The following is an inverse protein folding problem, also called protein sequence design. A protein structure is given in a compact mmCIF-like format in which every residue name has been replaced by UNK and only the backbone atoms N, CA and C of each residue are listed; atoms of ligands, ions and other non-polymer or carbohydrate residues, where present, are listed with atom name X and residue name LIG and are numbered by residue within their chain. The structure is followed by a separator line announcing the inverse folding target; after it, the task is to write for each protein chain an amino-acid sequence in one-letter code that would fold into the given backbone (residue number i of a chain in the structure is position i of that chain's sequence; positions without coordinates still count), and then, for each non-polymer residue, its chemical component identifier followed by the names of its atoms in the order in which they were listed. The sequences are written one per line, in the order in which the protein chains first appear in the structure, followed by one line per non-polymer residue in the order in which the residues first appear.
data_IF_798114683501
#
_entry.id   IF_798114683501
#
_cell.length_a   1.000
_cell.length_b   1.000
_cell.length_c   1.000
_cell.angle_alpha   90.00
_cell.angle_beta   90.00
_cell.angle_gamma   90.00
#
_symmetry.space_group_name_H-M   'P 1'
#
loop_
_entity.id
_entity.type
_entity.pdbx_description
1 polymer ?
#
# COMPACT_ATOMS: atom_id res chain seq x y z
N UNK A 1 -14.30 -11.12 -35.87
CA UNK A 1 -15.24 -10.57 -35.01
C UNK A 1 -15.76 -11.84 -34.70
N UNK A 2 -16.09 -12.18 -33.70
CA UNK A 2 -16.79 -13.37 -33.24
C UNK A 2 -18.57 -12.79 -32.54
N UNK A 3 -19.34 -13.75 -33.07
CA UNK A 3 -21.17 -13.49 -32.89
C UNK A 3 -20.72 -13.84 -31.46
N UNK A 4 -20.90 -13.04 -30.42
CA UNK A 4 -21.15 -13.72 -29.37
C UNK A 4 -22.88 -13.72 -29.53
N UNK A 5 -23.72 -15.00 -29.11
CA UNK A 5 -25.22 -15.08 -28.82
C UNK A 5 -25.77 -15.29 -29.91
N UNK A 6 -25.62 -16.46 -31.51
CA UNK A 6 -27.09 -16.57 -31.92
C UNK A 6 -27.65 -17.38 -30.82
N UNK A 7 -28.75 -16.97 -29.64
CA UNK A 7 -29.44 -17.79 -29.35
C UNK A 7 -30.48 -18.41 -30.23
N UNK A 8 -30.49 -19.57 -30.28
CA UNK A 8 -31.97 -20.00 -31.13
C UNK A 8 -33.26 -19.52 -30.83
N UNK A 9 -33.45 -18.98 -31.95
CA UNK A 9 -35.15 -17.81 -32.02
C UNK A 9 -36.49 -19.41 -31.59
N UNK A 10 -36.48 -19.10 -30.52
CA UNK A 10 -37.50 -20.03 -30.19
C UNK A 10 -38.59 -19.45 -30.28
N UNK A 11 -39.53 -20.04 -31.51
CA UNK A 11 -40.60 -19.14 -32.38
C UNK A 11 -41.80 -19.90 -30.91
N UNK A 12 -41.66 -19.49 -29.70
CA UNK A 12 -42.55 -19.15 -28.35
C UNK A 12 -43.69 -18.21 -28.93
N UNK A 13 -45.16 -19.14 -28.49
CA UNK A 13 -45.94 -18.33 -28.55
C UNK A 13 -46.10 -17.09 -27.86
N UNK A 14 -46.77 -16.05 -27.67
CA UNK A 14 -47.14 -14.91 -26.86
C UNK A 14 -47.16 -15.75 -25.55
N UNK A 15 -48.36 -16.52 -25.63
CA UNK A 15 -48.92 -17.46 -24.04
C UNK A 15 -47.50 -18.33 -23.12
N UNK A 16 -46.76 -18.98 -24.14
CA UNK A 16 -45.61 -19.49 -23.50
C UNK A 16 -44.83 -18.56 -22.87
N UNK A 17 -44.46 -17.48 -23.70
CA UNK A 17 -43.51 -16.50 -23.23
C UNK A 17 -43.83 -15.81 -21.99
N UNK A 18 -45.10 -15.62 -21.93
CA UNK A 18 -45.37 -14.83 -20.26
C UNK A 18 -45.69 -16.30 -19.48
N UNK A 19 -45.84 -17.81 -19.52
CA UNK A 19 -45.40 -18.54 -18.82
C UNK A 19 -44.31 -18.75 -18.28
N UNK A 20 -43.50 -18.58 -19.29
CA UNK A 20 -42.13 -19.27 -18.97
C UNK A 20 -41.88 -17.51 -18.24
N UNK A 21 -41.95 -16.34 -18.16
CA UNK A 21 -41.51 -15.40 -17.52
C UNK A 21 -42.29 -15.37 -15.95
N UNK A 22 -43.50 -15.52 -15.80
CA UNK A 22 -44.02 -15.93 -14.63
C UNK A 22 -43.23 -16.87 -13.91
N UNK A 23 -42.64 -18.16 -14.41
CA UNK A 23 -42.29 -19.30 -13.94
C UNK A 23 -40.60 -18.83 -13.16
N UNK A 24 -39.93 -17.94 -14.34
CA UNK A 24 -38.68 -16.87 -13.83
C UNK A 24 -39.23 -16.14 -12.97
N UNK A 25 -39.86 -15.55 -12.65
CA UNK A 25 -40.50 -14.21 -11.40
C UNK A 25 -40.72 -15.30 -10.55
N UNK A 26 -41.42 -15.99 -10.34
CA UNK A 26 -41.62 -16.89 -9.26
C UNK A 26 -40.36 -17.68 -8.48
N UNK A 27 -39.15 -18.01 -9.12
CA UNK A 27 -38.52 -18.47 -9.24
C UNK A 27 -37.68 -17.62 -8.47
N UNK A 28 -37.54 -16.45 -8.87
CA UNK A 28 -36.73 -15.01 -8.63
C UNK A 28 -37.17 -14.85 -7.25
N UNK A 29 -38.50 -14.58 -6.80
CA UNK A 29 -39.06 -14.16 -5.37
C UNK A 29 -38.43 -15.10 -4.54
N UNK A 30 -39.06 -16.21 -5.04
CA UNK A 30 -38.22 -17.39 -4.09
C UNK A 30 -36.90 -17.60 -3.33
N UNK A 31 -36.25 -17.04 -4.34
CA UNK A 31 -34.42 -17.06 -3.92
C UNK A 31 -34.14 -15.51 -3.73
N UNK A 32 -34.57 -14.41 -3.91
CA UNK A 32 -34.80 -13.11 -2.80
C UNK A 32 -35.42 -12.98 -1.73
N UNK A 33 -36.61 -14.35 -1.30
CA UNK A 33 -37.09 -14.36 0.19
C UNK A 33 -35.79 -15.27 0.83
N UNK A 34 -35.27 -16.65 0.46
CA UNK A 34 -34.02 -16.92 0.63
C UNK A 34 -32.98 -15.82 0.88
N UNK A 35 -32.60 -15.29 0.46
CA UNK A 35 -31.50 -14.45 0.24
C UNK A 35 -31.81 -13.46 1.72
N UNK A 36 -33.11 -12.51 1.79
CA UNK A 36 -33.70 -11.70 2.91
C UNK A 36 -33.53 -12.77 4.20
N UNK A 37 -33.50 -14.30 4.25
CA UNK A 37 -32.79 -14.71 5.28
C UNK A 37 -32.04 -15.13 5.87
N UNK A 38 -31.29 -15.56 4.90
CA UNK A 38 -29.71 -16.02 4.93
C UNK A 38 -28.51 -15.02 4.73
N UNK A 39 -28.69 -13.79 3.86
CA UNK A 39 -27.53 -13.45 4.03
C UNK A 39 -27.55 -12.46 5.21
N UNK A 40 -28.13 -11.53 5.65
CA UNK A 40 -27.49 -11.07 7.03
C UNK A 40 -26.96 -11.80 7.87
N UNK A 41 -27.15 -12.90 8.41
CA UNK A 41 -26.11 -13.78 9.23
C UNK A 41 -24.66 -13.81 8.13
N UNK A 42 -24.79 -14.31 7.26
CA UNK A 42 -23.62 -14.30 6.48
C UNK A 42 -22.81 -12.99 6.48
N UNK A 43 -23.31 -12.15 6.00
CA UNK A 43 -23.04 -10.40 6.46
C UNK A 43 -22.04 -10.39 8.11
N UNK A 44 -22.96 -10.58 8.73
CA UNK A 44 -22.46 -10.39 10.03
C UNK A 44 -21.24 -11.66 10.91
N UNK A 45 -21.27 -12.79 9.67
CA UNK A 45 -20.65 -13.61 10.37
C UNK A 45 -19.11 -12.71 9.58
N UNK A 46 -19.20 -12.51 8.34
CA UNK A 46 -18.06 -11.29 7.82
C UNK A 46 -17.64 -10.31 8.64
N UNK A 47 -18.66 -9.75 8.77
CA UNK A 47 -17.99 -7.79 9.54
C UNK A 47 -17.41 -8.74 10.91
N UNK A 48 -18.01 -9.71 11.56
CA UNK A 48 -17.13 -10.19 12.64
C UNK A 48 -15.65 -10.48 12.79
N UNK A 49 -15.27 -11.34 11.49
CA UNK A 49 -14.58 -11.77 11.36
C UNK A 49 -13.24 -10.90 10.61
N UNK A 50 -13.60 -9.89 9.94
CA UNK A 50 -13.17 -8.73 9.14
C UNK A 50 -12.87 -7.59 10.75
N UNK A 51 -13.72 -7.43 11.27
CA UNK A 51 -13.14 -6.66 12.67
C UNK A 51 -13.01 -7.01 13.87
N UNK A 52 -12.21 -8.05 13.57
CA UNK A 52 -12.03 -9.24 15.12
C UNK A 52 -10.52 -8.09 15.45
N UNK A 53 -10.08 -7.81 16.52
CA UNK A 53 -9.38 -7.48 17.40
C UNK A 53 -8.06 -8.05 17.79
N UNK A 54 -6.93 -7.54 17.77
CA UNK A 54 -5.88 -8.70 18.75
C UNK A 54 -5.08 -9.06 17.60
N UNK A 55 -3.65 -9.32 18.48
CA UNK A 55 -2.92 -10.18 17.40
C UNK A 55 -2.85 -11.47 16.63
N UNK A 56 -4.39 -12.22 16.99
CA UNK A 56 -5.03 -13.20 16.13
C UNK A 56 -5.62 -12.92 15.09
N UNK A 57 -6.59 -11.59 14.82
CA UNK A 57 -7.16 -11.50 14.32
C UNK A 57 -7.20 -11.62 12.51
N UNK A 58 -7.74 -11.94 12.00
CA UNK A 58 -7.14 -12.84 10.28
C UNK A 58 -6.62 -11.26 10.01
N UNK A 59 -7.24 -10.18 10.02
CA UNK A 59 -6.53 -8.71 9.59
C UNK A 59 -5.07 -8.81 10.14
N UNK A 60 -4.86 -8.74 11.02
CA UNK A 60 -3.61 -8.47 11.62
C UNK A 60 -2.59 -9.88 11.05
N UNK A 61 -2.75 -11.25 10.75
CA UNK A 61 -2.13 -11.98 10.70
C UNK A 61 -1.93 -11.73 8.95
N UNK A 62 -2.76 -11.12 8.37
CA UNK A 62 -3.12 -11.26 6.75
C UNK A 62 -1.66 -9.89 6.74
N UNK A 63 -1.46 -8.87 7.40
CA UNK A 63 -0.81 -7.90 7.31
C UNK A 63 0.58 -8.66 7.40
N UNK A 64 0.93 -9.25 8.81
CA UNK A 64 2.28 -9.50 9.09
C UNK A 64 2.73 -10.38 8.17
N UNK A 65 1.80 -11.32 7.87
CA UNK A 65 2.57 -12.56 6.34
C UNK A 65 2.45 -11.96 5.72
N UNK A 66 1.92 -10.63 4.76
CA UNK A 66 1.90 -9.77 3.64
C UNK A 66 3.54 -8.94 3.74
N UNK A 67 3.33 -8.33 5.04
CA UNK A 67 4.99 -7.77 4.92
C UNK A 67 5.63 -8.46 5.34
N UNK A 68 6.40 -9.87 6.01
CA UNK A 68 7.08 -11.07 5.75
C UNK A 68 7.71 -11.20 4.40
N UNK A 69 6.44 -11.23 3.58
CA UNK A 69 6.50 -11.84 2.31
C UNK A 69 6.99 -10.64 1.28
N UNK A 70 7.31 -9.79 1.60
CA UNK A 70 7.03 -8.64 0.91
C UNK A 70 8.67 -7.74 0.66
N UNK A 71 8.85 -7.20 -0.14
CA UNK A 71 10.15 -6.56 -0.10
C UNK A 71 10.33 -4.91 0.26
N UNK A 72 9.00 -4.39 0.10
CA UNK A 72 8.42 -3.11 0.33
C UNK A 72 7.33 -2.99 0.12
N UNK A 73 7.17 -1.86 1.15
CA UNK A 73 5.76 -1.32 1.13
C UNK A 73 4.22 -1.51 0.33
N UNK A 74 5.04 -1.42 -1.37
CA UNK A 74 4.01 -1.74 -2.46
C UNK A 74 3.28 -2.99 -2.36
N UNK A 75 4.37 -4.30 -2.17
CA UNK A 75 4.10 -5.41 -2.36
C UNK A 75 2.97 -6.19 -1.07
N UNK A 76 3.54 -5.02 -0.02
CA UNK A 76 2.90 -5.02 1.53
C UNK A 76 1.45 -4.81 1.50
N UNK A 77 1.50 -3.79 0.80
CA UNK A 77 0.12 -3.35 0.67
C UNK A 77 -1.38 -4.20 -0.29
N UNK A 78 -0.43 -4.19 -1.32
CA UNK A 78 -1.24 -4.56 -2.37
C UNK A 78 -1.66 -6.53 -2.36
N UNK A 79 -0.63 -6.86 -1.38
CA UNK A 79 -1.06 -8.71 -0.97
C UNK A 79 -1.94 -8.57 0.06
N UNK A 80 -2.33 -7.27 1.07
CA UNK A 80 -2.77 -7.32 2.12
C UNK A 80 -4.19 -6.95 1.96
N UNK A 81 -4.06 -6.08 0.78
CA UNK A 81 -5.32 -5.61 0.02
C UNK A 81 -6.16 -6.29 -0.83
N UNK A 82 -5.51 -7.90 -1.95
CA UNK A 82 -5.83 -8.79 -1.95
C UNK A 82 -6.83 -9.71 -1.33
N UNK A 83 -6.25 -9.75 -0.08
CA UNK A 83 -6.59 -10.46 1.08
C UNK A 83 -8.49 -10.03 1.28
N UNK A 84 -7.88 -8.49 1.77
CA UNK A 84 -9.27 -8.11 2.50
C UNK A 84 -10.11 -8.03 1.05
N UNK A 85 -9.79 -7.47 0.05
CA UNK A 85 -10.83 -7.67 -1.46
C UNK A 85 -11.90 -8.72 -1.55
N UNK A 86 -11.27 -9.40 -1.32
CA UNK A 86 -12.01 -11.31 -1.56
C UNK A 86 -13.19 -11.13 -0.53
N UNK A 87 -13.33 -10.66 0.55
CA UNK A 87 -14.13 -10.69 1.10
C UNK A 87 -15.35 -9.36 1.20
N UNK A 88 -15.12 -7.98 1.31
CA UNK A 88 -15.63 -7.03 0.31
C UNK A 88 -16.06 -6.98 -0.09
N UNK A 89 -16.06 -7.72 -1.51
CA UNK A 89 -16.15 -8.17 -3.31
C UNK A 89 -17.67 -8.78 -2.55
N UNK A 90 -17.68 -9.98 -1.82
CA UNK A 90 -18.75 -10.93 -1.26
C UNK A 90 -19.41 -9.92 -0.53
N UNK A 91 -19.39 -9.34 0.45
CA UNK A 91 -20.22 -8.24 1.83
C UNK A 91 -20.86 -7.36 0.59
N UNK A 92 -20.65 -6.93 -0.11
CA UNK A 92 -21.30 -5.32 -0.86
C UNK A 92 -21.90 -6.56 -1.97
N UNK A 93 -21.87 -7.28 -2.63
CA UNK A 93 -22.81 -8.36 -3.25
C UNK A 93 -23.64 -8.39 -2.41
N UNK A 94 -23.58 -9.27 -1.28
CA UNK A 94 -24.51 -9.54 -0.12
C UNK A 94 -25.79 -8.19 0.06
N UNK A 95 -24.93 -7.05 0.26
CA UNK A 95 -25.74 -5.72 0.49
C UNK A 95 -26.79 -5.53 -0.80
N UNK A 96 -26.05 -5.79 -2.17
CA UNK A 96 -26.73 -5.66 -2.99
C UNK A 96 -28.23 -6.65 -3.45
N UNK A 97 -27.99 -7.90 -2.91
CA UNK A 97 -29.02 -8.84 -2.96
C UNK A 97 -30.22 -8.58 -2.09
N UNK A 98 -29.82 -8.00 -1.05
CA UNK A 98 -30.74 -7.42 -0.01
C UNK A 98 -31.55 -6.86 -0.27
N UNK A 99 -30.43 -5.48 -1.09
CA UNK A 99 -31.25 -4.32 -2.08
C UNK A 99 -32.44 -4.57 -2.71
N UNK A 100 -32.03 -5.95 -3.57
CA UNK A 100 -33.02 -6.18 -4.51
C UNK A 100 -34.25 -7.12 -3.89
N UNK A 101 -34.01 -7.80 -2.75
CA UNK A 101 -35.06 -8.50 -1.51
C UNK A 101 -35.97 -7.42 -1.14
N UNK A 102 -35.18 -6.39 -0.67
CA UNK A 102 -36.07 -5.40 -0.24
C UNK A 102 -37.16 -4.37 -1.17
N UNK A 103 -36.58 -4.17 -2.33
CA UNK A 103 -36.81 -3.48 -3.50
C UNK A 103 -37.91 -4.27 -4.34
N UNK A 104 -38.17 -5.39 -3.96
CA UNK A 104 -39.27 -6.59 -4.53
C UNK A 104 -40.83 -6.33 -3.45
N UNK A 105 -41.93 -6.26 -4.41
CA UNK A 105 -43.01 -6.12 -3.79
C UNK A 105 -43.43 -7.82 -2.80
N UNK A 106 -42.84 -8.90 -3.60
CA UNK A 106 -43.43 -10.12 -3.39
C UNK A 106 -42.64 -10.48 -2.22
N UNK A 107 -41.13 -9.49 -1.63
CA UNK A 107 -40.48 -10.37 -0.65
C UNK A 107 -41.00 -9.62 0.54
N UNK A 108 -41.46 -10.36 1.46
CA UNK A 108 -41.75 -9.41 2.65
C UNK A 108 -40.48 -9.86 3.44
N UNK A 109 -39.33 -8.26 3.67
CA UNK A 109 -38.28 -8.30 4.44
C UNK A 109 -38.18 -6.91 5.13
N UNK A 110 -39.24 -7.30 6.51
CA UNK A 110 -39.74 -6.32 7.35
C UNK A 110 -38.36 -5.22 7.60
N UNK A 111 -37.66 -6.01 8.24
CA UNK A 111 -36.43 -5.31 8.83
C UNK A 111 -35.45 -4.65 8.20
N UNK A 112 -36.22 -4.66 6.36
CA UNK A 112 -35.00 -4.74 4.97
C UNK A 112 -33.67 -3.55 5.44
N UNK A 113 -34.89 -2.11 5.60
CA UNK A 113 -33.90 -1.16 5.29
C UNK A 113 -32.98 -1.05 6.57
N UNK A 114 -33.34 -0.74 7.44
CA UNK A 114 -32.49 -0.60 8.74
C UNK A 114 -31.22 -2.13 8.62
N UNK A 115 -31.68 -3.24 8.32
CA UNK A 115 -30.59 -4.36 8.03
C UNK A 115 -29.36 -4.01 7.07
N UNK A 116 -29.86 -3.45 5.87
CA UNK A 116 -28.84 -2.75 4.62
C UNK A 116 -28.38 -1.49 5.23
N UNK A 117 -28.76 -0.83 5.64
CA UNK A 117 -28.19 0.53 6.56
C UNK A 117 -26.96 -0.08 7.35
N UNK A 118 -27.77 -0.42 7.94
CA UNK A 118 -26.39 -1.24 9.56
C UNK A 118 -25.43 -1.91 8.75
N UNK A 119 -25.39 -3.12 7.70
CA UNK A 119 -24.27 -3.97 6.72
C UNK A 119 -23.33 -2.55 6.15
N UNK A 120 -24.02 -1.19 5.40
CA UNK A 120 -23.49 -0.01 4.75
C UNK A 120 -22.45 0.32 6.06
N UNK A 121 -22.77 0.51 7.20
CA UNK A 121 -22.16 1.00 8.04
C UNK A 121 -20.86 0.39 8.74
N UNK A 122 -21.06 -0.46 8.67
CA UNK A 122 -20.25 -1.52 9.09
C UNK A 122 -18.61 -1.76 7.63
N UNK A 123 -19.26 -1.55 6.13
CA UNK A 123 -17.75 -1.23 5.15
C UNK A 123 -17.25 -0.62 5.96
N UNK A 124 -17.53 0.78 6.01
CA UNK A 124 -17.11 2.12 6.33
C UNK A 124 -16.31 1.42 7.89
N UNK A 125 -16.88 0.60 8.75
CA UNK A 125 -15.62 0.01 9.96
C UNK A 125 -14.71 -0.99 9.81
N UNK A 126 -14.95 -1.33 8.98
CA UNK A 126 -14.46 -2.95 8.33
C UNK A 126 -12.98 -2.08 7.03
N UNK A 127 -12.90 -0.54 6.70
CA UNK A 127 -12.31 -0.15 6.09
C UNK A 127 -11.25 0.51 6.84
N UNK A 128 -11.58 1.06 7.85
CA UNK A 128 -11.03 1.78 9.26
C UNK A 128 -10.49 0.78 9.89
N UNK A 129 -10.76 -0.52 9.96
CA UNK A 129 -9.75 -1.53 10.76
C UNK A 129 -8.49 -1.99 9.62
N UNK A 130 -9.08 -1.76 8.69
CA UNK A 130 -7.97 -2.08 7.63
C UNK A 130 -7.01 -1.39 7.43
N UNK A 131 -7.65 0.20 7.58
CA UNK A 131 -6.45 1.25 7.67
C UNK A 131 -5.58 1.40 8.35
N UNK A 132 -6.14 0.71 10.08
CA UNK A 132 -5.11 0.97 11.03
C UNK A 132 -4.09 -0.04 11.45
N UNK A 133 -5.03 -1.08 10.93
CA UNK A 133 -3.67 -2.52 10.78
C UNK A 133 -3.04 -2.46 9.29
N UNK A 134 -3.03 -1.43 8.43
CA UNK A 134 -1.93 -1.64 7.35
C UNK A 134 -1.25 -0.53 7.44
N UNK A 135 -1.91 0.63 8.20
CA UNK A 135 -1.40 2.37 8.18
C UNK A 135 -1.44 2.98 7.24
N UNK A 136 -2.29 4.13 7.70
CA UNK A 136 -2.77 5.29 6.88
C UNK A 136 -1.36 5.92 5.97
N UNK A 137 0.08 6.00 6.20
CA UNK A 137 1.04 6.13 5.60
C UNK A 137 1.49 5.41 4.53
N UNK A 138 1.46 3.96 4.53
CA UNK A 138 1.50 2.72 3.94
C UNK A 138 0.42 3.05 2.51
N UNK A 139 -0.96 3.04 2.69
CA UNK A 139 -1.76 3.29 2.02
C UNK A 139 -2.02 4.32 1.22
N UNK A 140 -1.48 5.87 1.62
CA UNK A 140 -1.47 6.96 0.77
C UNK A 140 -0.58 6.97 -0.46
N UNK A 141 0.99 6.20 0.05
CA UNK A 141 2.22 5.78 -0.68
C UNK A 141 1.75 5.01 -1.76
N UNK A 142 1.21 3.83 -1.48
CA UNK A 142 0.93 2.57 -2.15
C UNK A 142 -0.26 3.24 -3.38
N UNK A 143 -1.30 3.63 -2.53
CA UNK A 143 -2.62 4.22 -3.72
C UNK A 143 -2.01 5.08 -4.22
N UNK A 144 -0.86 6.47 -4.12
CA UNK A 144 -0.63 7.40 -4.78
C UNK A 144 0.15 6.79 -5.88
N UNK A 145 1.33 5.62 -5.42
CA UNK A 145 1.64 4.99 -6.93
C UNK A 145 1.19 4.75 -7.71
N UNK A 146 0.03 3.63 -7.22
CA UNK A 146 -1.35 2.59 -8.11
C UNK A 146 -1.63 3.27 -9.14
N UNK A 147 -2.15 4.84 -8.88
CA UNK A 147 -3.16 5.61 -9.49
C UNK A 147 -2.09 6.18 -10.61
N UNK A 148 -0.73 6.95 -10.10
CA UNK A 148 -0.22 7.31 -11.16
C UNK A 148 1.52 6.50 -11.49
N UNK A 149 1.51 5.67 -11.66
CA UNK A 149 3.07 4.63 -11.09
C UNK A 149 4.56 5.44 -12.35
N UNK A 150 4.02 6.73 -13.05
CA UNK A 150 5.19 7.60 -13.52
C UNK A 150 4.98 8.74 -12.82
N UNK A 151 4.37 9.40 -11.84
CA UNK A 151 4.16 10.43 -11.18
C UNK A 151 5.35 10.11 -10.27
N UNK A 152 6.20 11.47 -10.08
CA UNK A 152 7.55 11.86 -9.09
C UNK A 152 6.04 11.81 -8.24
N UNK A 153 6.79 11.02 -6.89
CA UNK A 153 5.73 11.14 -5.48
C UNK A 153 6.84 11.80 -4.60
N UNK A 154 6.74 13.24 -3.89
CA UNK A 154 7.37 13.71 -2.72
C UNK A 154 6.91 13.16 -1.47
N UNK A 155 8.23 12.66 -1.03
CA UNK A 155 8.36 12.42 0.24
C UNK A 155 8.22 13.57 1.35
N UNK A 156 7.96 13.71 1.73
CA UNK A 156 8.26 14.25 2.89
C UNK A 156 8.18 13.95 4.86
N UNK A 157 9.66 14.15 4.99
CA UNK A 157 10.18 13.45 6.20
C UNK A 157 10.24 14.01 7.47
N UNK A 158 10.79 14.01 8.45
CA UNK A 158 10.77 15.13 9.87
C UNK A 158 12.00 13.42 10.27
N UNK A 159 13.29 14.42 10.01
CA UNK A 159 14.58 13.40 10.58
C UNK A 159 14.56 14.27 12.28
N UNK A 160 15.22 13.38 12.96
CA UNK A 160 15.35 14.04 14.43
C UNK A 160 15.84 15.60 14.15
N UNK A 161 15.86 16.20 14.88
CA UNK A 161 16.47 17.37 14.82
C UNK A 161 17.96 17.72 14.81
N UNK A 162 18.20 18.10 13.41
CA UNK A 162 19.74 17.99 13.57
C UNK A 162 20.47 16.49 12.38
N UNK A 163 19.82 16.25 11.65
CA UNK A 163 19.89 14.86 10.66
C UNK A 163 19.56 15.12 9.18
N UNK A 164 20.53 15.18 8.51
CA UNK A 164 20.66 15.17 7.01
C UNK A 164 21.33 14.34 6.30
N UNK A 165 20.92 14.16 5.08
CA UNK A 165 21.52 13.16 3.87
C UNK A 165 22.68 14.28 3.49
N UNK A 166 24.01 14.35 3.27
CA UNK A 166 25.04 14.95 3.22
C UNK A 166 25.54 14.16 1.80
N UNK A 167 25.35 14.90 0.47
CA UNK A 167 26.49 13.97 -0.69
C UNK A 167 27.78 15.03 -0.90
N UNK A 168 29.16 14.53 -0.96
CA UNK A 168 30.12 15.06 -1.56
C UNK A 168 30.92 14.17 -2.53
N UNK A 169 31.18 14.73 -3.49
CA UNK A 169 32.43 14.16 -4.23
C UNK A 169 33.69 14.70 -3.72
N UNK A 170 34.02 13.25 -3.31
CA UNK A 170 35.33 13.31 -3.15
C UNK A 170 36.34 11.60 -2.95
N UNK A 171 37.13 11.59 -4.04
CA UNK A 171 37.89 10.29 -4.12
C UNK A 171 38.59 9.62 -2.89
N UNK A 172 38.73 11.16 -1.73
CA UNK A 172 40.07 10.41 -1.04
C UNK A 172 40.08 11.00 0.70
N UNK A 173 38.96 11.80 0.85
CA UNK A 173 38.27 12.20 2.27
C UNK A 173 37.17 12.18 2.60
N UNK A 174 37.25 12.00 3.82
CA UNK A 174 35.89 11.54 4.96
C UNK A 174 35.60 13.19 5.83
N UNK A 175 35.72 14.20 4.38
CA UNK A 175 35.11 15.29 5.41
C UNK A 175 34.01 16.06 4.25
N UNK A 176 32.97 16.51 5.03
CA UNK A 176 32.13 17.23 4.84
C UNK A 176 31.94 18.52 5.23
N UNK A 177 31.50 20.03 4.59
CA UNK A 177 30.86 21.06 4.68
C UNK A 177 29.87 21.07 3.73
N UNK A 178 29.02 21.78 5.00
CA UNK A 178 27.80 22.69 4.05
C UNK A 178 28.15 24.26 3.97
N UNK A 179 27.78 24.63 3.42
CA UNK A 179 27.84 26.05 2.90
C UNK A 179 26.34 26.58 2.72
N UNK A 180 25.42 25.84 3.10
CA UNK A 180 24.34 26.85 3.09
C UNK A 180 22.85 27.03 4.39
N UNK A 181 22.81 28.24 4.05
CA UNK A 181 21.95 28.29 5.49
C UNK A 181 20.63 28.04 5.96
N UNK A 182 20.12 27.91 6.86
CA UNK A 182 19.49 27.37 7.28
C UNK A 182 17.68 27.62 6.96
N UNK A 183 16.71 26.55 6.91
CA UNK A 183 16.72 25.58 7.95
C UNK A 183 16.93 23.88 6.92
N UNK A 184 17.21 23.08 8.18
CA UNK A 184 17.90 21.73 7.59
C UNK A 184 17.05 21.09 6.84
N UNK A 185 17.25 20.29 5.62
CA UNK A 185 17.03 19.89 4.60
C UNK A 185 15.76 18.35 5.00
N UNK A 186 14.95 18.15 4.72
CA UNK A 186 13.67 17.32 5.10
C UNK A 186 12.75 16.78 4.56
N UNK A 187 12.95 16.80 2.51
CA UNK A 187 12.37 16.65 1.64
C UNK A 187 12.49 15.99 0.67
N UNK A 188 12.31 14.36 0.07
CA UNK A 188 13.19 13.56 -0.53
C UNK A 188 11.88 13.65 -1.94
N UNK A 189 12.25 13.14 -2.96
CA UNK A 189 11.76 13.01 -3.86
C UNK A 189 11.74 11.29 -4.21
N UNK A 190 11.06 10.87 -4.61
CA UNK A 190 10.71 9.19 -5.38
C UNK A 190 10.27 9.55 -6.50
N UNK A 191 11.45 8.61 -7.41
CA UNK A 191 11.13 8.27 -8.69
C UNK A 191 11.63 6.44 -8.84
N UNK A 192 10.54 6.15 -9.46
CA UNK A 192 10.43 4.44 -10.05
C UNK A 192 11.48 4.70 -10.38
N UNK A 193 12.33 3.70 -10.44
CA UNK A 193 13.52 2.94 -10.72
C UNK A 193 14.01 1.60 -10.80
N UNK A 194 14.03 0.47 -12.29
CA UNK A 194 14.00 1.49 -13.52
C UNK A 194 12.08 2.21 -14.14
N UNK A 195 12.33 2.53 -15.03
CA UNK A 195 11.59 3.55 -15.28
C UNK A 195 10.59 2.26 -15.71
N UNK A 196 8.75 2.22 -15.82
CA UNK A 196 8.07 0.80 -15.87
C UNK A 196 6.75 1.77 -16.50
N UNK A 197 6.42 1.32 -17.63
CA UNK A 197 4.72 2.11 -18.17
C UNK A 197 3.64 1.28 -17.50
N UNK A 198 3.20 1.81 -17.33
CA UNK A 198 1.32 1.29 -17.03
C UNK A 198 1.33 -0.21 -17.24
N UNK A 199 1.21 -0.88 -18.38
CA UNK A 199 1.26 -1.85 -19.27
C UNK A 199 2.18 -3.21 -18.54
N UNK A 200 3.40 -2.23 -18.31
CA UNK A 200 4.52 -3.11 -17.25
C UNK A 200 4.26 -3.37 -15.93
N UNK A 201 3.36 -2.21 -14.82
CA UNK A 201 3.48 -2.31 -13.77
C UNK A 201 2.81 -3.78 -13.32
N UNK A 202 3.65 -4.06 -12.49
CA UNK A 202 3.05 -5.25 -11.51
C UNK A 202 3.52 -4.87 -9.91
N UNK A 203 2.18 -4.10 -9.18
CA UNK A 203 2.16 -3.86 -7.94
C UNK A 203 2.54 -4.73 -6.64
N UNK A 204 2.53 -6.02 -7.16
CA UNK A 204 2.90 -7.11 -6.19
C UNK A 204 3.97 -7.83 -6.37
N UNK A 205 5.07 -7.06 -7.59
CA UNK A 205 6.38 -7.28 -7.59
C UNK A 205 7.24 -6.30 -6.81
N UNK A 206 8.57 -6.30 -6.85
CA UNK A 206 9.58 -5.28 -5.96
C UNK A 206 9.00 -3.60 -6.79
N UNK A 207 8.69 -2.35 -6.16
CA UNK A 207 9.05 -1.57 -6.27
C UNK A 207 10.64 -0.58 -6.09
N UNK A 208 11.55 -0.89 -6.94
CA UNK A 208 12.77 -0.25 -6.16
C UNK A 208 12.57 1.27 -7.22
N UNK A 209 13.23 2.22 -6.18
CA UNK A 209 13.01 3.53 -5.55
C UNK A 209 13.97 4.32 -5.90
N UNK A 210 14.35 5.42 -6.26
CA UNK A 210 15.03 6.60 -6.73
C UNK A 210 14.73 7.92 -5.71
N UNK A 211 15.72 8.05 -4.60
CA UNK A 211 15.77 8.92 -3.51
C UNK A 211 16.47 10.09 -3.96
N UNK A 212 15.90 11.41 -4.62
CA UNK A 212 16.37 12.62 -4.92
C UNK A 212 16.08 13.32 -3.97
N UNK A 213 17.10 14.45 -3.44
CA UNK A 213 16.40 15.43 -2.50
C UNK A 213 16.18 16.48 -3.12
N UNK A 214 15.10 17.44 -2.63
CA UNK A 214 13.82 18.05 -3.49
C UNK A 214 14.43 19.43 -3.79
N UNK A 215 15.34 19.93 -3.20
CA UNK A 215 16.23 21.50 -3.80
C UNK A 215 17.37 20.79 -4.79
N UNK A 216 17.58 19.46 -4.82
CA UNK A 216 18.87 19.16 -5.94
C UNK A 216 17.86 17.85 -6.54
N UNK A 217 17.31 17.98 -7.49
CA UNK A 217 16.99 17.05 -8.34
C UNK A 217 17.76 16.49 -9.42
N UNK A 218 17.87 15.77 -9.62
CA UNK A 218 18.70 14.80 -10.58
C UNK A 218 19.71 14.27 -9.74
N UNK A 219 19.92 14.11 -8.85
CA UNK A 219 21.05 13.70 -7.88
C UNK A 219 20.54 12.74 -7.01
N UNK A 220 20.46 11.71 -7.57
CA UNK A 220 20.10 10.19 -6.01
C UNK A 220 20.93 10.08 -5.69
N UNK A 221 20.26 9.78 -4.65
CA UNK A 221 21.21 8.98 -3.59
C UNK A 221 21.72 7.44 -3.75
N UNK A 222 22.88 7.19 -3.83
CA UNK A 222 23.54 6.33 -4.32
C UNK A 222 24.40 5.43 -2.83
N UNK A 223 24.44 3.99 -2.83
CA UNK A 223 25.90 3.76 -2.15
C UNK A 223 27.12 4.18 -2.73
N UNK A 224 27.74 4.53 -2.02
CA UNK A 224 29.18 4.66 -2.75
C UNK A 224 30.30 3.88 -2.57
N UNK A 225 31.07 3.89 -3.24
CA UNK A 225 32.78 2.92 -3.28
C UNK A 225 33.33 2.52 -1.99
N UNK A 226 32.99 3.16 -0.86
CA UNK A 226 33.30 3.01 0.49
C UNK A 226 32.65 2.46 1.54
N UNK A 227 32.92 1.79 2.38
CA UNK A 227 32.33 0.71 3.49
C UNK A 227 31.53 1.93 3.86
N UNK A 228 31.83 3.25 3.76
CA UNK A 228 31.46 4.32 5.06
C UNK A 228 30.55 5.60 4.42
N UNK A 229 29.95 4.91 3.13
CA UNK A 229 29.40 6.50 2.18
C UNK A 229 28.08 5.74 1.76
N UNK A 230 27.17 6.94 1.61
CA UNK A 230 26.41 7.12 0.86
C UNK A 230 26.70 7.94 0.00
N UNK A 231 26.34 8.40 -1.00
CA UNK A 231 27.17 9.70 -2.16
C UNK A 231 25.64 10.41 -3.29
N UNK A 232 25.38 10.84 -3.87
CA UNK A 232 24.50 11.34 -4.42
C UNK A 232 25.14 11.81 -5.91
N UNK A 233 25.28 10.21 -6.97
CA UNK A 233 26.07 10.70 -7.95
C UNK A 233 25.30 11.64 -9.13
N UNK A 234 25.93 12.19 -9.96
CA UNK A 234 25.80 13.33 -10.85
C UNK A 234 25.37 11.97 -12.17
N UNK A 235 24.12 12.40 -12.61
CA UNK A 235 23.51 11.55 -13.87
C UNK A 235 24.55 11.65 -15.10
N UNK A 236 25.57 10.76 -15.62
CA UNK A 236 25.95 10.79 -16.06
C UNK A 236 25.30 9.04 -16.91
N UNK A 237 24.77 9.05 -17.48
CA UNK A 237 24.06 8.02 -18.50
C UNK A 237 23.50 5.95 -17.74
N UNK A 238 24.25 6.17 -17.10
CA UNK A 238 23.18 4.59 -16.36
C UNK A 238 23.67 4.56 -14.83
N UNK A 239 22.26 4.96 -14.19
CA UNK A 239 21.99 4.99 -13.10
C UNK A 239 21.72 2.76 -12.81
N UNK A 240 22.76 2.54 -11.84
CA UNK A 240 22.70 1.09 -11.63
C UNK A 240 22.10 0.72 -10.59
N UNK A 241 21.97 -0.38 -9.56
CA UNK A 241 21.51 -1.19 -9.13
C UNK A 241 21.87 -0.24 -7.41
N UNK A 242 22.85 0.02 -7.37
CA UNK A 242 23.68 0.50 -6.25
C UNK A 242 22.61 2.22 -5.95
N UNK A 243 21.84 2.57 -6.67
CA UNK A 243 21.02 3.48 -6.40
C UNK A 243 19.55 3.65 -6.00
N UNK A 244 18.91 2.26 -6.51
CA UNK A 244 17.67 1.75 -6.05
C UNK A 244 17.61 1.55 -4.76
N UNK A 245 16.18 1.86 -4.09
CA UNK A 245 15.90 1.59 -2.77
C UNK A 245 14.64 1.19 -3.00
N UNK A 246 14.22 0.13 -1.85
CA UNK A 246 13.12 -0.26 -1.50
C UNK A 246 12.53 0.69 0.07
N UNK A 247 11.34 0.71 0.05
CA UNK A 247 10.65 1.45 1.02
C UNK A 247 9.92 0.40 1.99
N UNK A 248 9.69 0.06 3.08
CA UNK A 248 9.00 -0.94 3.47
C UNK A 248 8.84 -0.31 5.38
N UNK A 249 7.61 -0.61 5.63
CA UNK A 249 6.77 0.09 7.15
C UNK A 249 7.68 -1.16 7.79
N UNK A 250 8.13 -0.73 9.07
CA UNK A 250 8.55 -1.22 9.67
C UNK A 250 7.72 -2.47 10.22
N UNK A 251 6.52 -2.02 10.94
CA UNK A 251 5.61 -2.83 11.58
C UNK A 251 3.95 -2.64 10.56
N UNK A 252 3.32 -3.54 11.01
CA UNK A 252 2.14 -3.08 10.22
C UNK A 252 1.66 -2.28 11.10
N UNK A 253 0.38 -1.33 10.35
CA UNK A 253 -0.02 -0.17 10.96
C UNK A 253 0.76 1.37 11.33
N UNK A 254 2.42 0.69 11.36
CA UNK A 254 3.75 1.72 11.69
C UNK A 254 3.52 2.69 10.34
N UNK A 255 3.73 4.01 10.92
CA UNK A 255 4.33 5.21 10.01
C UNK A 255 5.55 5.06 10.10
N UNK A 256 6.47 4.64 10.67
CA UNK A 256 7.83 4.51 10.03
C UNK A 256 7.77 3.31 9.35
N UNK A 257 8.81 3.81 8.52
CA UNK A 257 9.32 2.88 7.65
C UNK A 257 10.98 3.09 7.37
N UNK A 258 11.34 1.37 6.63
CA UNK A 258 13.22 1.02 6.93
C UNK A 258 13.61 0.84 5.12
N UNK A 259 14.35 1.43 5.05
CA UNK A 259 15.28 1.45 3.80
C UNK A 259 16.39 0.52 3.35
N UNK A 260 15.64 -0.06 2.45
CA UNK A 260 17.06 -0.56 1.68
C UNK A 260 17.33 -0.59 0.25
N UNK A 261 18.74 -0.56 -0.08
CA UNK A 261 19.45 -0.98 -1.02
C UNK A 261 19.25 -1.92 -2.02
N UNK A 262 19.13 -1.61 -3.30
CA UNK A 262 19.19 -3.12 -4.48
C UNK A 262 20.97 -2.99 -4.41
N UNK A 263 21.46 -4.20 -3.46
CA UNK A 263 22.59 -4.14 -3.81
C UNK A 263 23.35 -5.28 -5.02
N UNK A 264 23.83 -4.50 -5.57
CA UNK A 264 24.61 -5.97 -7.23
C UNK A 264 26.17 -6.16 -6.16
N UNK A 265 26.44 -6.92 -5.66
CA UNK A 265 27.50 -7.71 -5.02
C UNK A 265 28.59 -7.05 -3.89
N UNK A 266 28.42 -8.31 -2.83
CA UNK A 266 29.78 -8.29 -2.07
C UNK A 266 30.11 -7.47 -0.93
N UNK A 267 29.60 -5.94 -1.39
CA UNK A 267 29.88 -5.43 -0.18
C UNK A 267 28.87 -4.32 0.10
N UNK A 268 28.93 -4.37 1.90
CA UNK A 268 27.77 -3.27 2.54
C UNK A 268 26.33 -3.70 2.94
N UNK A 269 26.52 -4.36 3.52
CA UNK A 269 25.20 -4.46 4.63
C UNK A 269 25.11 -3.50 5.82
N UNK A 270 24.72 -2.16 5.55
CA UNK A 270 24.88 -1.38 6.28
C UNK A 270 23.34 -0.19 6.21
N UNK A 271 23.14 0.36 7.39
CA UNK A 271 21.91 1.51 7.75
C UNK A 271 22.84 2.28 8.17
N UNK A 272 22.91 3.74 7.83
CA UNK A 272 23.52 4.89 7.59
C UNK A 272 22.73 5.92 7.95
N UNK A 273 22.71 6.76 8.94
CA UNK A 273 21.95 8.23 9.02
C UNK A 273 22.74 9.04 9.83
N UNK A 274 23.44 10.21 9.86
CA UNK A 274 24.46 11.31 9.98
C UNK A 274 23.53 11.86 11.43
N UNK A 275 23.77 10.89 12.01
CA UNK A 275 23.26 12.16 13.68
C UNK A 275 24.51 13.12 14.07
N UNK A 276 23.58 14.48 14.02
CA UNK A 276 24.37 15.19 15.18
C UNK A 276 26.06 15.80 14.32
N UNK A 277 25.64 17.23 14.15
CA UNK A 277 26.99 17.95 13.75
C UNK A 277 27.68 19.00 15.12
N UNK A 278 28.06 18.29 15.59
CA UNK A 278 29.47 18.75 16.08
C UNK A 278 30.89 19.13 15.60
N UNK A 279 31.18 20.32 15.60
CA UNK A 279 32.65 21.00 14.73
C UNK A 279 33.69 20.39 14.56
N UNK A 280 34.24 19.27 15.64
CA UNK A 280 35.32 18.71 15.55
C UNK A 280 35.57 17.07 14.95
N UNK A 281 34.40 16.29 14.10
CA UNK A 281 34.33 15.03 14.10
C UNK A 281 32.65 14.36 13.74
N UNK A 282 32.55 14.33 12.54
CA UNK A 282 31.09 13.68 12.15
C UNK A 282 30.70 12.16 13.22
N UNK A 283 30.14 12.08 14.20
CA UNK A 283 30.08 10.83 14.32
C UNK A 283 29.27 10.46 13.83
N UNK A 284 28.52 9.11 13.01
CA UNK A 284 27.57 8.41 12.87
C UNK A 284 27.06 7.39 14.23
N UNK A 285 25.95 8.18 14.87
CA UNK A 285 25.07 7.42 16.09
C UNK A 285 23.85 7.33 15.15
N UNK A 286 23.78 5.61 15.56
CA UNK A 286 22.52 4.97 15.16
C UNK A 286 21.22 5.52 15.76
N UNK A 287 20.18 6.27 15.11
CA UNK A 287 19.52 6.89 15.26
C UNK A 287 17.99 5.88 15.54
N UNK A 288 18.01 5.21 16.98
CA UNK A 288 17.16 3.75 17.27
C UNK A 288 17.68 2.71 16.84
N UNK A 289 18.18 2.02 17.79
CA UNK A 289 18.76 0.98 17.48
C UNK A 289 18.33 0.28 16.64
N UNK A 290 18.91 -0.35 15.41
CA UNK A 290 18.05 -1.92 14.85
C UNK A 290 17.46 -2.60 16.00
N UNK A 291 16.37 -3.26 15.68
CA UNK A 291 16.21 -4.22 16.31
C UNK A 291 16.44 -5.61 15.83
N UNK A 292 16.84 -6.21 16.60
CA UNK A 292 17.41 -7.66 15.98
C UNK A 292 17.18 -8.61 14.81
N UNK A 293 15.55 -8.08 14.56
CA UNK A 293 15.04 -8.19 13.64
C UNK A 293 15.03 -7.82 12.48
N UNK A 294 15.28 -6.53 11.95
CA UNK A 294 15.27 -5.48 11.31
C UNK A 294 16.33 -5.79 10.07
N UNK A 295 16.96 -6.20 10.64
CA UNK A 295 18.52 -6.95 9.98
C UNK A 295 19.55 -5.75 9.87
N UNK A 296 21.34 -6.28 9.43
CA UNK A 296 21.80 -4.75 9.20
C UNK A 296 21.96 -4.11 8.31
N UNK A 297 20.57 -4.14 7.57
CA UNK A 297 20.12 -3.10 6.70
C UNK A 297 19.63 -2.29 5.91
N UNK A 298 18.58 -1.54 7.25
CA UNK A 298 17.59 -0.68 7.10
C UNK A 298 17.92 0.07 8.23
N UNK A 299 17.52 1.26 8.02
CA UNK A 299 17.48 2.95 8.91
C UNK A 299 15.65 3.18 8.70
N UNK A 300 15.73 4.04 9.83
CA UNK A 300 14.09 4.22 10.53
C UNK A 300 13.76 5.83 10.22
N UNK A 301 12.93 5.84 9.24
CA UNK A 301 12.38 7.56 9.05
C UNK A 301 10.98 7.48 9.52
N UNK A 302 10.26 8.40 10.09
CA UNK A 302 8.92 8.61 10.14
C UNK A 302 8.45 9.76 9.29
N UNK A 303 7.65 9.52 8.85
CA UNK A 303 6.74 10.09 7.86
C UNK A 303 6.61 11.60 8.59
N UNK A 304 6.32 12.99 8.31
CA UNK A 304 6.34 14.06 8.84
C UNK A 304 4.62 14.43 8.87
N UNK A 305 4.22 14.60 9.92
CA UNK A 305 2.93 15.28 10.23
C UNK A 305 2.87 16.68 9.43
N UNK A 306 2.36 17.01 8.31
CA UNK A 306 1.68 18.21 8.17
C UNK A 306 0.85 18.68 8.99
N UNK A 307 1.98 19.32 10.14
CA UNK A 307 1.06 20.51 10.94
C UNK A 307 0.85 21.53 10.78
N UNK A 308 -0.16 21.90 10.22
CA UNK A 308 -0.90 23.50 9.48
C UNK A 308 0.07 24.67 9.72
#
# INVERSE_FOLDING_TARGET
MQEAFQLPGMNLTDADRIRQAQGLQKRLDNRLRACSNDIPGYLDQINDFLNERGSNAFLQQAAQQALDQSDDFLGYYSKTKIMALNYWVAYIKGISLLQMAHDTPQVKFEEGSFTIDRHKANVLAQEQNFQATVGEATIAFAEGVINDPTATQALIWKTAAGTYIEAYNSLYMNYVSSSVSWPPQSSWIIKRSPNVTEEKFDPTQGYPILLEPSDRVGYPLCVGGSQYGLDTRWTTSVIGDSCRWFIKPRSPGEARFSFRFLSSGAYQNGSYIVDIPWEAGRRLDYVDALHEEDGNQFFNVTLGEEKF
#
